data_IF_933852868696
#
_entry.id   IF_933852868696
#
_cell.length_a   1.000
_cell.length_b   1.000
_cell.length_c   1.000
_cell.angle_alpha   90.00
_cell.angle_beta   90.00
_cell.angle_gamma   90.00
#
_symmetry.space_group_name_H-M   'P 1'
#
loop_
_entity.id
_entity.type
_entity.pdbx_description
1 polymer ?
#
# COMPACT_ATOMS: atom_id res chain seq x y z
N UNK A 1 -9.59 -25.34 8.92
CA UNK A 1 -8.71 -24.15 9.73
C UNK A 1 -9.06 -25.22 11.03
N UNK A 2 -8.01 -25.45 11.04
CA UNK A 2 -7.12 -26.04 12.99
C UNK A 2 -6.89 -25.06 13.81
N UNK A 3 -6.72 -23.74 13.09
CA UNK A 3 -6.49 -22.74 14.15
C UNK A 3 -7.79 -21.72 14.39
N UNK A 4 -8.82 -21.81 13.99
CA UNK A 4 -9.68 -21.15 14.25
C UNK A 4 -9.83 -19.47 13.57
N UNK A 5 -8.93 -19.27 12.41
CA UNK A 5 -8.79 -18.42 12.61
C UNK A 5 -9.51 -17.88 10.97
N UNK A 6 -10.42 -16.66 10.91
CA UNK A 6 -11.29 -16.07 9.69
C UNK A 6 -10.57 -15.91 8.90
N UNK A 7 -10.07 -16.42 7.21
CA UNK A 7 -10.15 -15.85 6.45
C UNK A 7 -10.66 -15.33 5.45
N UNK A 8 -9.98 -13.99 4.89
CA UNK A 8 -10.64 -13.24 3.64
C UNK A 8 -10.12 -13.10 2.92
N UNK A 9 -10.32 -13.39 1.77
CA UNK A 9 -10.01 -13.46 -0.07
C UNK A 9 -9.98 -12.08 -0.37
N UNK A 10 -9.16 -11.60 -0.61
CA UNK A 10 -9.49 -9.58 -2.04
C UNK A 10 -8.72 -10.42 -3.32
N UNK A 11 -9.48 -9.88 -3.99
CA UNK A 11 -9.37 -10.28 -6.12
C UNK A 11 -7.77 -9.51 -6.34
N UNK A 12 -8.59 -8.18 -5.59
CA UNK A 12 -7.49 -6.86 -5.97
C UNK A 12 -7.36 -6.11 -4.78
N UNK A 13 -6.29 -4.67 -4.65
CA UNK A 13 -6.24 -3.66 -4.11
C UNK A 13 -4.98 -4.03 -2.94
N UNK A 14 -4.14 -4.81 -3.25
CA UNK A 14 -3.29 -5.20 -2.66
C UNK A 14 -2.40 -4.00 -1.19
N UNK A 15 -2.28 -3.07 -1.54
CA UNK A 15 -1.80 -1.89 -0.89
C UNK A 15 -3.42 -1.64 -0.19
N UNK A 16 -4.39 -1.36 -0.81
CA UNK A 16 -5.60 -1.49 0.98
C UNK A 16 -5.68 -2.15 1.72
N UNK A 17 -5.64 -3.24 1.75
CA UNK A 17 -5.50 -4.88 1.77
C UNK A 17 -4.20 -4.64 3.24
N UNK A 18 -3.36 -4.13 2.67
CA UNK A 18 -1.83 -4.01 3.40
C UNK A 18 -2.24 -2.43 4.35
N UNK A 19 -2.86 -1.91 3.94
CA UNK A 19 -3.30 -0.19 4.85
C UNK A 19 -4.21 -1.09 6.33
N UNK A 20 -5.25 -1.68 5.97
CA UNK A 20 -6.41 -2.50 6.66
C UNK A 20 -5.86 -2.72 7.88
N UNK A 21 -4.56 -3.34 7.82
CA UNK A 21 -4.12 -3.81 9.09
C UNK A 21 -4.11 -2.99 9.94
N UNK A 22 -3.61 -1.97 9.50
CA UNK A 22 -3.32 -0.77 10.61
C UNK A 22 -4.38 0.24 10.96
N UNK A 23 -5.31 -0.05 10.50
CA UNK A 23 -6.47 0.79 10.82
C UNK A 23 -7.18 -0.03 12.00
N UNK A 24 -7.26 0.87 13.28
CA UNK A 24 -7.75 0.40 14.69
C UNK A 24 -9.64 -0.28 14.38
N UNK A 25 -9.83 0.32 13.35
CA UNK A 25 -11.79 0.11 12.98
C UNK A 25 -11.64 -1.25 12.24
N UNK A 26 -10.50 -1.84 11.79
CA UNK A 26 -10.55 -2.71 10.89
C UNK A 26 -9.99 -4.02 12.24
N UNK A 27 -11.12 -5.45 11.81
CA UNK A 27 -10.92 -6.53 12.12
C UNK A 27 -9.75 -7.39 11.60
N UNK A 28 -8.57 -7.10 11.00
CA UNK A 28 -7.43 -7.75 10.31
C UNK A 28 -6.62 -7.49 11.06
N UNK A 29 -5.64 -8.45 11.59
CA UNK A 29 -4.87 -8.80 11.90
C UNK A 29 -3.47 -9.11 11.23
N UNK A 30 -3.57 -9.82 10.17
CA UNK A 30 -2.47 -9.66 9.35
C UNK A 30 -2.97 -9.89 7.82
N UNK A 31 -2.14 -9.06 7.07
CA UNK A 31 -2.42 -9.34 5.70
C UNK A 31 -1.16 -9.93 4.88
N UNK A 32 -1.48 -11.39 3.95
CA UNK A 32 -0.74 -11.94 3.47
C UNK A 32 -0.88 -12.20 2.32
N UNK A 33 0.31 -11.40 0.75
CA UNK A 33 0.06 -11.45 -0.26
C UNK A 33 1.03 -11.78 -1.05
N UNK A 34 1.31 -11.31 -2.46
CA UNK A 34 2.64 -11.52 -3.30
C UNK A 34 1.98 -10.67 -4.56
N UNK A 35 2.32 -9.70 -4.77
CA UNK A 35 2.31 -8.84 -5.88
C UNK A 35 3.54 -7.95 -6.46
N UNK A 36 3.11 -6.90 -6.55
CA UNK A 36 4.36 -6.27 -7.72
C UNK A 36 5.55 -5.48 -6.65
N UNK A 37 7.08 -5.26 -6.83
CA UNK A 37 7.63 -4.55 -6.62
C UNK A 37 7.62 -3.21 -6.00
N UNK A 38 7.07 -2.59 -7.00
CA UNK A 38 6.32 -1.26 -6.59
C UNK A 38 5.04 -0.63 -6.02
N UNK A 39 4.20 -1.72 -5.69
CA UNK A 39 3.22 -2.03 -4.71
C UNK A 39 3.77 -2.32 -3.32
N UNK A 40 4.46 -3.09 -3.15
CA UNK A 40 4.85 -3.54 -1.96
C UNK A 40 5.93 -2.29 -1.69
N UNK A 41 7.07 -1.40 -2.70
CA UNK A 41 7.08 -0.38 -1.58
C UNK A 41 6.18 1.01 -1.57
N UNK A 42 5.07 0.85 -2.23
CA UNK A 42 3.77 1.83 -1.67
C UNK A 42 3.47 1.72 -0.46
N UNK A 43 3.28 -0.12 -0.69
CA UNK A 43 2.70 -0.21 1.19
C UNK A 43 3.02 0.08 2.30
N UNK A 44 4.98 -0.08 1.99
CA UNK A 44 5.82 -0.02 2.85
C UNK A 44 6.05 1.64 3.22
N UNK A 45 5.63 2.73 2.12
CA UNK A 45 5.51 3.80 2.16
C UNK A 45 3.66 4.08 3.22
N UNK A 46 2.86 4.21 3.03
CA UNK A 46 1.79 3.80 3.51
C UNK A 46 1.70 3.67 5.38
N UNK A 47 2.59 1.80 5.39
CA UNK A 47 2.61 1.09 6.49
C UNK A 47 3.33 2.05 7.59
N UNK A 48 4.35 3.14 7.18
CA UNK A 48 5.49 4.06 7.89
C UNK A 48 5.01 4.98 8.15
N UNK A 49 4.07 5.79 7.60
CA UNK A 49 2.96 6.84 7.79
C UNK A 49 2.12 6.24 9.24
N UNK A 50 1.52 5.08 9.16
CA UNK A 50 0.50 4.49 10.04
C UNK A 50 1.45 4.09 11.43
N UNK A 51 2.77 3.69 11.40
CA UNK A 51 3.81 3.11 12.45
C UNK A 51 3.34 1.66 12.47
N UNK A 52 2.91 1.27 11.70
CA UNK A 52 2.69 -0.31 11.51
C UNK A 52 4.07 -0.73 11.04
N UNK A 53 3.97 -2.06 10.67
CA UNK A 53 5.05 -3.53 10.61
C UNK A 53 4.91 -4.05 9.09
N UNK A 54 6.04 -4.39 8.81
CA UNK A 54 5.86 -4.50 7.47
C UNK A 54 6.58 -5.80 7.06
N UNK A 55 7.23 -6.83 6.86
CA UNK A 55 8.27 -7.57 6.07
C UNK A 55 7.96 -8.44 4.63
N UNK A 56 8.85 -8.25 3.60
CA UNK A 56 8.47 -8.79 2.44
C UNK A 56 10.04 -9.21 2.08
N UNK A 57 9.76 -10.39 0.87
CA UNK A 57 10.80 -10.45 0.31
C UNK A 57 10.90 -10.70 -1.06
N UNK A 58 11.64 -10.52 -2.27
CA UNK A 58 10.80 -10.74 -3.95
C UNK A 58 11.28 -12.08 -4.01
N UNK A 59 10.10 -12.39 -4.80
CA UNK A 59 9.54 -13.95 -5.52
C UNK A 59 9.96 -14.24 -6.75
N UNK A 60 11.13 -15.06 -7.03
CA UNK A 60 11.58 -14.72 -8.73
C UNK A 60 10.67 -16.19 -8.98
N UNK A 61 10.13 -15.98 -10.58
CA UNK A 61 9.52 -17.15 -11.40
C UNK A 61 10.41 -17.62 -12.14
N UNK A 62 11.43 -17.33 -12.60
CA UNK A 62 12.65 -17.49 -13.52
C UNK A 62 13.87 -17.33 -12.83
N UNK A 63 14.76 -17.71 -13.49
CA UNK A 63 16.39 -17.74 -13.42
C UNK A 63 16.79 -15.99 -14.49
N UNK A 64 15.85 -15.73 -15.56
CA UNK A 64 16.11 -14.49 -16.10
C UNK A 64 15.48 -12.78 -14.86
N UNK A 65 14.64 -13.20 -14.45
CA UNK A 65 13.92 -12.38 -13.05
C UNK A 65 15.51 -12.08 -11.83
N UNK A 66 16.03 -13.34 -11.61
CA UNK A 66 17.09 -13.03 -10.84
C UNK A 66 18.46 -12.67 -11.47
N UNK A 67 18.56 -12.52 -12.51
CA UNK A 67 19.42 -12.12 -13.16
C UNK A 67 19.17 -10.81 -13.17
N UNK A 68 18.43 -10.07 -13.69
CA UNK A 68 17.87 -8.74 -13.69
C UNK A 68 18.07 -8.43 -12.52
N UNK A 69 17.36 -8.81 -11.11
CA UNK A 69 17.70 -8.29 -9.85
C UNK A 69 19.21 -7.97 -9.52
N UNK A 70 19.92 -9.23 -9.78
CA UNK A 70 20.80 -9.16 -10.09
C UNK A 70 22.04 -8.18 -10.31
N UNK A 71 21.93 -7.42 -11.28
CA UNK A 71 22.04 -6.59 -12.48
C UNK A 71 21.79 -5.11 -11.90
N UNK A 72 20.87 -5.27 -11.18
CA UNK A 72 19.62 -4.36 -10.17
C UNK A 72 20.84 -3.98 -8.63
N UNK A 73 21.67 -4.76 -8.65
CA UNK A 73 22.24 -4.40 -7.39
C UNK A 73 22.04 -5.20 -6.23
N UNK A 74 20.70 -6.19 -6.30
CA UNK A 74 20.41 -7.00 -5.51
C UNK A 74 21.40 -8.42 -5.44
N UNK A 75 21.67 -8.27 -3.74
CA UNK A 75 23.15 -8.84 -3.40
C UNK A 75 22.06 -10.36 -3.05
N UNK A 76 21.46 -10.47 -2.30
CA UNK A 76 20.81 -11.70 -1.84
C UNK A 76 19.14 -11.63 -2.31
N UNK A 77 18.96 -12.81 -3.02
CA UNK A 77 17.70 -12.93 -3.66
C UNK A 77 16.57 -13.58 -2.59
N UNK A 78 17.31 -14.12 -1.53
CA UNK A 78 16.21 -14.54 -0.15
C UNK A 78 16.11 -13.90 0.86
N UNK A 79 16.67 -12.46 0.77
CA UNK A 79 16.55 -11.41 1.82
C UNK A 79 15.46 -11.28 2.11
N UNK A 80 15.52 -10.97 3.43
CA UNK A 80 13.98 -10.62 4.17
C UNK A 80 13.82 -9.17 3.99
N UNK A 81 13.29 -8.23 3.75
CA UNK A 81 13.44 -6.71 3.91
C UNK A 81 12.40 -6.10 4.58
N UNK A 82 12.54 -5.23 5.80
CA UNK A 82 11.78 -4.69 6.56
C UNK A 82 11.11 -3.12 6.03
N UNK A 83 10.41 -2.75 6.51
CA UNK A 83 10.27 -1.70 6.09
C UNK A 83 10.84 -0.54 6.15
N UNK A 84 11.57 -0.58 7.09
CA UNK A 84 13.00 0.19 6.97
C UNK A 84 14.38 0.44 5.96
N UNK A 85 14.14 -1.19 5.40
CA UNK A 85 14.53 -1.09 4.20
C UNK A 85 14.55 -1.03 3.10
N UNK A 86 13.29 -0.54 2.56
CA UNK A 86 12.09 0.25 1.69
C UNK A 86 12.08 1.09 1.27
N UNK A 87 11.60 1.93 2.90
CA UNK A 87 11.03 3.49 2.49
C UNK A 87 12.24 3.93 3.80
N UNK A 88 13.02 5.16 3.19
CA UNK A 88 13.86 5.95 4.47
C UNK A 88 12.96 7.22 4.74
N UNK A 89 13.80 7.83 5.68
CA UNK A 89 13.45 9.48 5.38
C UNK A 89 11.81 9.71 6.17
N UNK A 90 11.61 11.09 5.53
CA UNK A 90 9.75 11.30 5.73
C UNK A 90 9.35 11.26 4.32
N UNK A 91 7.93 10.76 4.86
CA UNK A 91 7.49 10.25 3.77
C UNK A 91 5.62 10.82 3.66
N UNK A 92 5.52 11.23 2.24
CA UNK A 92 4.41 11.37 2.28
C UNK A 92 3.24 10.27 1.34
N UNK A 93 2.74 9.75 1.95
CA UNK A 93 1.33 8.66 0.97
C UNK A 93 0.52 9.37 0.29
N UNK A 94 0.26 9.47 -0.74
CA UNK A 94 -0.99 9.80 -1.47
C UNK A 94 -1.54 9.00 -2.22
N UNK A 95 -3.30 8.37 -2.07
CA UNK A 95 -4.00 8.04 -3.06
C UNK A 95 -5.74 8.56 -3.65
N UNK A 96 -5.36 9.05 -4.60
CA UNK A 96 -6.96 9.59 -5.51
C UNK A 96 -8.21 8.23 -5.82
N UNK A 97 -9.00 8.32 -5.31
CA UNK A 97 -9.95 7.56 -5.78
C UNK A 97 -10.24 8.04 -7.55
N UNK A 98 -10.34 6.94 -8.62
CA UNK A 98 -10.73 6.66 -9.86
C UNK A 98 -12.00 6.60 -10.09
N UNK A 99 -11.93 5.54 -9.41
CA UNK A 99 -13.70 4.41 -8.66
C UNK A 99 -14.03 4.99 -7.83
N UNK A 100 -14.98 4.52 -6.98
CA UNK A 100 -15.20 4.33 -5.41
C UNK A 100 -14.73 3.02 -5.23
N UNK A 101 -13.86 3.15 -3.56
CA UNK A 101 -13.33 2.19 -3.06
C UNK A 101 -13.72 2.56 -1.72
N UNK A 102 -13.29 1.59 -0.83
CA UNK A 102 -13.46 1.64 0.64
C UNK A 102 -12.53 2.37 1.36
N UNK A 103 -11.53 3.09 0.63
CA UNK A 103 -10.84 4.08 1.22
C UNK A 103 -10.68 5.46 0.66
N UNK A 104 -11.39 5.84 -0.69
CA UNK A 104 -11.86 7.02 -1.07
C UNK A 104 -12.93 7.18 -2.20
N UNK A 105 -13.54 7.48 -2.46
CA UNK A 105 -14.33 8.04 -2.91
C UNK A 105 -13.58 8.10 -4.72
N UNK A 106 -14.49 7.76 -5.70
CA UNK A 106 -13.92 8.13 -7.43
C UNK A 106 -14.68 9.22 -7.75
N UNK A 107 -14.02 9.72 -8.57
CA UNK A 107 -14.20 10.88 -9.16
C UNK A 107 -15.54 11.24 -9.97
N UNK A 108 -15.96 12.23 -9.39
CA UNK A 108 -17.71 12.66 -9.68
C UNK A 108 -17.76 13.83 -10.39
N UNK A 109 -18.01 13.53 -11.69
CA UNK A 109 -18.99 15.11 -12.81
C UNK A 109 -19.71 15.73 -12.15
N UNK A 110 -19.76 16.53 -11.78
CA UNK A 110 -20.74 17.59 -11.19
C UNK A 110 -20.50 18.99 -12.48
N UNK A 111 -21.22 19.45 -12.69
CA UNK A 111 -21.65 20.06 -14.08
C UNK A 111 -20.11 20.99 -14.19
N UNK A 112 -19.89 22.07 -13.42
CA UNK A 112 -18.88 22.52 -13.91
C UNK A 112 -17.34 22.07 -13.10
N UNK A 113 -17.54 21.67 -12.64
CA UNK A 113 -16.43 20.65 -11.91
C UNK A 113 -16.05 19.28 -11.48
N UNK A 114 -14.79 18.80 -11.82
CA UNK A 114 -14.87 17.66 -10.81
C UNK A 114 -14.62 17.85 -9.24
N UNK A 115 -15.71 16.61 -8.61
CA UNK A 115 -15.05 16.15 -6.94
C UNK A 115 -13.97 15.08 -6.88
N UNK A 116 -12.78 14.73 -6.06
CA UNK A 116 -11.87 14.07 -6.16
C UNK A 116 -12.04 14.15 -4.07
N UNK A 117 -11.66 12.34 -4.23
CA UNK A 117 -11.18 12.35 -2.99
C UNK A 117 -9.41 11.72 -2.56
N UNK A 118 -8.83 12.34 -1.98
CA UNK A 118 -7.28 12.14 -1.74
C UNK A 118 -7.59 11.46 -0.70
N UNK A 119 -6.95 10.19 -0.42
CA UNK A 119 -6.51 9.85 1.15
C UNK A 119 -4.88 10.35 1.19
N UNK A 120 -4.63 10.58 2.42
CA UNK A 120 -3.24 11.42 2.49
C UNK A 120 -2.32 11.13 3.89
N UNK A 121 -1.84 10.34 3.58
CA UNK A 121 -0.44 10.54 4.79
C UNK A 121 0.48 11.22 4.91
N UNK A 122 0.92 11.63 6.18
CA UNK A 122 2.36 12.09 6.14
C UNK A 122 2.94 12.07 7.64
N UNK A 123 4.09 11.44 7.25
CA UNK A 123 5.02 10.65 8.64
C UNK A 123 5.35 11.55 9.49
N UNK A 124 6.21 12.31 9.04
CA UNK A 124 6.81 13.72 10.10
C UNK A 124 5.52 14.50 10.65
N UNK A 125 4.45 14.80 10.33
CA UNK A 125 3.18 15.60 10.48
C UNK A 125 2.38 14.30 11.46
N UNK A 126 2.23 13.30 11.49
CA UNK A 126 1.29 12.28 11.85
C UNK A 126 -0.20 12.58 10.79
N UNK A 127 -0.08 12.72 9.75
CA UNK A 127 -1.30 13.44 9.00
C UNK A 127 -1.92 11.87 8.60
N UNK A 128 -3.56 12.04 9.03
CA UNK A 128 -4.17 10.27 8.20
C UNK A 128 -5.31 11.09 8.09
N UNK A 129 -5.82 11.75 6.85
CA UNK A 129 -6.96 12.32 6.55
C UNK A 129 -7.14 12.17 5.03
N UNK A 130 -8.57 12.56 4.79
CA UNK A 130 -9.15 12.28 3.30
C UNK A 130 -9.30 13.85 3.35
N UNK A 131 -9.02 14.45 1.79
CA UNK A 131 -9.17 15.99 1.07
C UNK A 131 -10.36 15.63 0.38
N UNK A 132 -11.17 16.56 0.21
CA UNK A 132 -12.01 16.36 -0.49
C UNK A 132 -11.89 17.61 -1.90
N UNK A 133 -11.70 17.61 -2.80
CA UNK A 133 -11.12 18.57 -4.06
C UNK A 133 -11.90 19.06 -4.85
N UNK A 134 -12.04 20.04 -5.40
CA UNK A 134 -13.17 20.40 -6.42
C UNK A 134 -11.52 21.25 -7.52
N UNK A 135 -12.20 20.39 -8.70
CA UNK A 135 -11.41 20.45 -9.80
C UNK A 135 -11.87 21.13 -10.73
N UNK A 136 -12.03 22.69 -11.27
CA UNK A 136 -12.63 23.39 -12.24
C UNK A 136 -12.04 22.77 -13.25
N UNK A 137 -13.22 22.68 -14.33
CA UNK A 137 -13.44 21.94 -15.35
C UNK A 137 -13.05 23.22 -16.67
#
# INVERSE_FOLDING_TARGET
>A
NSMGVKIIFISDGDVLGVISVADPKSNIDIYLGTGGGPEGVLAAAALSCLNSQMQTRLVFQDDDEKNRAKKLGIKGLNIKYNMNDMVKGDVIFCATGVTDGNLVKGIKDVRDYFEAETFVLHKSSNTNKIIKNKIKK
#
